data_IF_395862316960
#
_entry.id   IF_395862316960
#
_cell.length_a   1.000
_cell.length_b   1.000
_cell.length_c   1.000
_cell.angle_alpha   90.00
_cell.angle_beta   90.00
_cell.angle_gamma   90.00
#
_symmetry.space_group_name_H-M   'P 1'
#
loop_
_entity.id
_entity.type
_entity.pdbx_description
1 polymer ?
#
# COMPACT_ATOMS: atom_id res chain seq x y z
N UNK A 1 -14.22 -3.97 23.08
CA UNK A 1 -14.67 -3.92 21.87
C UNK A 1 -15.79 -4.24 21.65
N UNK A 2 -15.95 -5.29 21.22
CA UNK A 2 -16.97 -6.13 20.23
C UNK A 2 -18.17 -6.23 20.70
N UNK A 3 -18.30 -5.75 21.96
CA UNK A 3 -19.75 -5.88 22.77
C UNK A 3 -20.49 -4.59 22.12
N UNK A 4 -21.83 -4.88 21.60
CA UNK A 4 -22.48 -3.88 21.17
C UNK A 4 -22.25 -3.57 19.27
N UNK A 5 -21.01 -4.46 18.84
CA UNK A 5 -21.09 -4.03 17.71
C UNK A 5 -21.34 -5.47 16.84
N UNK A 6 -22.02 -5.24 15.38
CA UNK A 6 -22.70 -6.11 15.19
C UNK A 6 -21.28 -7.35 13.81
N UNK A 7 -21.15 -7.88 13.42
CA UNK A 7 -20.47 -8.33 12.94
C UNK A 7 -20.72 -7.37 11.43
N UNK A 8 -21.88 -6.99 11.20
CA UNK A 8 -21.76 -6.08 9.69
C UNK A 8 -21.45 -5.08 10.23
N UNK A 9 -21.75 -4.03 11.08
CA UNK A 9 -21.06 -3.26 11.67
C UNK A 9 -19.39 -3.05 11.39
N UNK A 10 -18.82 -4.08 12.00
CA UNK A 10 -17.48 -4.46 11.70
C UNK A 10 -17.66 -4.33 10.16
N UNK A 11 -17.49 -4.94 9.55
CA UNK A 11 -17.45 -5.26 8.02
C UNK A 11 -17.85 -3.74 7.48
N UNK A 12 -18.47 -3.27 7.46
CA UNK A 12 -18.69 -1.74 7.27
C UNK A 12 -17.67 -0.83 7.49
N UNK A 13 -17.22 -0.94 8.80
CA UNK A 13 -15.73 -0.37 9.22
C UNK A 13 -14.76 -0.12 8.40
N UNK A 14 -14.45 -1.55 7.79
CA UNK A 14 -13.63 -2.37 7.09
C UNK A 14 -13.95 -1.86 5.79
N UNK A 15 -14.80 -2.10 5.37
CA UNK A 15 -15.10 -1.51 3.85
C UNK A 15 -15.20 0.32 3.42
N UNK A 16 -15.28 0.92 4.67
CA UNK A 16 -15.56 2.79 4.91
C UNK A 16 -13.63 2.99 4.90
N UNK A 17 -12.97 2.01 5.68
CA UNK A 17 -11.30 2.21 5.53
C UNK A 17 -10.94 2.02 4.11
N UNK A 18 -11.09 0.93 3.22
CA UNK A 18 -10.82 0.34 1.91
C UNK A 18 -11.34 1.68 1.13
N UNK A 19 -12.38 2.35 1.21
CA UNK A 19 -12.85 2.90 0.26
C UNK A 19 -12.17 4.30 0.20
N UNK A 20 -11.52 4.77 1.28
CA UNK A 20 -10.77 6.20 1.82
C UNK A 20 -9.57 5.79 1.29
N UNK A 21 -8.87 4.74 1.52
CA UNK A 21 -7.60 4.51 0.79
C UNK A 21 -7.64 4.55 -0.88
N UNK A 22 -8.80 3.77 -1.33
CA UNK A 22 -8.87 3.95 -2.47
C UNK A 22 -8.73 5.24 -3.21
N UNK A 23 -9.57 6.46 -2.51
CA UNK A 23 -9.84 7.33 -2.92
C UNK A 23 -8.18 8.32 -2.62
N UNK A 24 -7.54 8.19 -1.83
CA UNK A 24 -6.30 8.91 -1.53
C UNK A 24 -5.36 8.16 -2.37
N UNK A 25 -5.19 7.04 -2.79
CA UNK A 25 -4.11 6.46 -4.16
C UNK A 25 -4.97 6.92 -5.64
N UNK A 26 -6.23 7.21 -5.61
CA UNK A 26 -6.67 8.01 -6.92
C UNK A 26 -6.53 8.96 -7.31
N UNK A 27 -6.52 10.38 -6.06
CA UNK A 27 -5.80 10.85 -5.71
C UNK A 27 -4.74 11.48 -6.42
N UNK A 28 -3.80 10.35 -5.63
CA UNK A 28 -2.11 11.06 -5.85
C UNK A 28 -1.56 10.39 -6.49
N UNK A 29 -2.21 9.11 -7.74
CA UNK A 29 -1.49 8.43 -8.22
C UNK A 29 -1.67 9.32 -9.78
N UNK A 30 -1.06 9.83 -10.35
CA UNK A 30 -1.31 10.49 -12.14
C UNK A 30 -1.37 9.54 -12.77
N UNK A 31 -0.93 8.10 -12.84
CA UNK A 31 -0.73 7.35 -13.76
C UNK A 31 -1.59 6.29 -13.98
N UNK A 32 -1.80 5.46 -15.00
CA UNK A 32 -2.13 4.32 -15.26
C UNK A 32 -1.56 3.52 -14.30
N UNK A 33 -2.56 2.54 -13.59
CA UNK A 33 -2.04 1.13 -13.11
C UNK A 33 -2.87 0.13 -12.72
N UNK A 34 -2.16 -0.66 -13.16
CA UNK A 34 -3.12 -2.27 -13.21
C UNK A 34 -3.54 -3.00 -11.58
N UNK A 35 -4.12 -3.61 -11.66
CA UNK A 35 -5.12 -4.12 -10.19
C UNK A 35 -3.69 -4.53 -9.29
N UNK A 36 -2.68 -5.58 -9.96
CA UNK A 36 -2.00 -5.61 -8.84
C UNK A 36 -1.13 -4.45 -8.04
N UNK A 37 -0.69 -3.63 -8.86
CA UNK A 37 -0.01 -2.32 -8.86
C UNK A 37 -1.23 -1.79 -7.73
N UNK A 38 -2.10 -1.18 -7.55
CA UNK A 38 -3.40 -0.92 -7.19
C UNK A 38 -3.72 -1.59 -5.79
N UNK A 39 -3.31 -2.85 -5.82
CA UNK A 39 -3.26 -3.64 -4.75
C UNK A 39 -2.51 -3.59 -3.46
N UNK A 40 -1.26 -3.67 -4.15
CA UNK A 40 0.13 -3.29 -3.42
C UNK A 40 -0.14 -1.75 -3.00
N UNK A 41 -0.15 -0.60 -3.53
CA UNK A 41 -0.26 0.61 -3.02
C UNK A 41 -1.64 0.58 -1.87
N UNK A 42 -2.67 -0.65 -1.71
CA UNK A 42 -3.84 -0.46 -0.89
C UNK A 42 -3.05 -0.90 0.20
N UNK A 43 -2.16 -2.07 0.21
CA UNK A 43 -1.56 -2.62 1.52
C UNK A 43 -0.48 -1.44 1.51
N UNK A 44 0.04 -0.63 1.45
CA UNK A 44 0.90 0.37 1.91
C UNK A 44 0.40 1.16 2.81
N UNK A 45 -0.68 2.00 2.18
CA UNK A 45 -1.85 3.03 2.24
C UNK A 45 -2.08 2.68 3.91
N UNK A 46 -2.91 1.16 3.78
CA UNK A 46 -3.36 1.00 5.00
C UNK A 46 -2.19 0.72 6.11
N UNK A 47 -1.11 -0.04 5.47
CA UNK A 47 -0.30 -0.09 6.74
C UNK A 47 0.18 1.37 7.30
N UNK A 48 0.77 2.08 6.44
CA UNK A 48 1.46 3.18 6.73
C UNK A 48 0.78 4.35 6.89
N UNK A 49 -0.36 4.60 5.95
CA UNK A 49 -1.57 5.95 5.33
C UNK A 49 -0.96 6.50 4.34
N UNK A 50 -1.81 7.08 3.73
CA UNK A 50 -2.09 8.28 2.87
C UNK A 50 -0.74 9.23 2.72
N UNK A 51 -0.38 9.92 3.81
CA UNK A 51 0.20 10.57 3.94
C UNK A 51 1.91 10.57 3.89
N UNK A 52 2.23 9.15 4.35
CA UNK A 52 3.59 8.49 4.17
C UNK A 52 3.57 8.02 2.66
N UNK A 53 2.63 7.86 2.00
CA UNK A 53 2.40 7.38 0.49
C UNK A 53 2.74 8.80 -0.25
N UNK A 54 2.02 10.09 0.42
CA UNK A 54 2.05 11.39 -0.53
C UNK A 54 3.68 12.33 -0.09
N UNK A 55 4.24 11.63 0.36
CA UNK A 55 5.46 12.10 0.69
C UNK A 55 6.69 11.37 0.09
N UNK A 56 6.43 10.33 -0.18
CA UNK A 56 6.95 9.09 -0.30
C UNK A 56 7.73 9.29 -1.76
N UNK A 57 9.32 8.97 -2.28
CA UNK A 57 9.70 8.71 -3.35
C UNK A 57 9.15 7.47 -3.85
N UNK A 58 8.79 6.77 -3.78
CA UNK A 58 7.99 5.76 -4.38
C UNK A 58 6.83 6.19 -5.17
N UNK A 59 6.03 7.03 -4.83
CA UNK A 59 4.55 8.05 -5.22
C UNK A 59 5.49 8.94 -7.02
N UNK A 60 6.53 9.49 -5.99
CA UNK A 60 7.36 10.25 -7.01
C UNK A 60 8.20 9.40 -8.79
N UNK A 61 8.26 8.81 -8.25
CA UNK A 61 9.16 7.41 -8.95
C UNK A 61 7.73 7.02 -9.69
N UNK A 62 6.74 6.43 -9.14
CA UNK A 62 5.34 6.00 -9.60
C UNK A 62 5.17 7.17 -10.93
N UNK A 63 4.80 8.48 -9.83
CA UNK A 63 4.00 9.29 -11.04
C UNK A 63 5.11 9.77 -12.39
N UNK A 64 6.22 9.11 -12.16
CA UNK A 64 7.22 9.86 -13.50
C UNK A 64 7.60 8.31 -14.45
N UNK A 65 6.47 7.55 -14.18
CA UNK A 65 6.26 6.07 -14.65
C UNK A 65 7.90 5.19 -14.64
N UNK A 66 8.51 5.07 -13.19
CA UNK A 66 9.25 4.42 -13.01
C UNK A 66 9.13 3.75 -12.17
N UNK A 67 8.83 2.41 -12.65
CA UNK A 67 7.46 1.70 -12.37
C UNK A 67 8.41 0.66 -11.22
N UNK A 68 9.98 0.11 -11.68
CA UNK A 68 10.65 -0.54 -11.20
C UNK A 68 11.04 0.02 -10.23
N UNK A 69 11.88 1.55 -10.18
CA UNK A 69 12.33 2.42 -9.16
C UNK A 69 11.00 2.29 -8.01
N UNK A 70 9.67 2.76 -8.27
CA UNK A 70 8.67 2.40 -7.12
C UNK A 70 8.52 1.08 -6.49
N UNK A 71 8.53 0.20 -7.37
CA UNK A 71 8.62 -1.44 -6.71
C UNK A 71 9.91 -0.90 -5.61
N UNK A 72 11.13 -0.73 -5.84
CA UNK A 72 12.21 -0.85 -5.21
C UNK A 72 12.55 0.11 -4.00
N UNK A 73 11.37 1.07 -4.47
CA UNK A 73 11.16 1.41 -3.09
C UNK A 73 10.12 0.99 -1.68
N UNK A 74 9.33 0.44 -2.15
CA UNK A 74 8.92 -0.68 -0.91
C UNK A 74 10.07 -1.27 0.10
N UNK A 75 10.82 -2.10 -0.20
CA UNK A 75 11.72 -2.58 1.03
C UNK A 75 12.10 -1.03 1.96
N UNK A 76 12.08 -0.24 1.48
CA UNK A 76 12.78 0.97 2.50
C UNK A 76 12.12 1.17 3.70
N UNK A 77 10.92 0.96 3.50
CA UNK A 77 9.61 1.27 4.32
C UNK A 77 9.72 -0.28 5.68
N UNK A 78 10.43 -0.09 6.39
CA UNK A 78 11.11 -1.41 7.01
C UNK A 78 11.13 -1.37 8.49
N UNK A 79 11.09 0.11 9.10
CA UNK A 79 11.98 0.36 10.62
C UNK A 79 10.29 0.80 11.08
N UNK A 80 10.15 0.32 12.48
CA UNK A 80 8.91 1.45 13.11
C UNK A 80 9.84 1.48 14.66
N UNK A 81 9.59 2.51 15.12
CA UNK A 81 10.58 3.15 16.23
C UNK A 81 11.87 3.07 16.14
N UNK A 82 12.48 3.51 14.82
CA UNK A 82 13.91 3.24 14.59
C UNK A 82 14.88 2.48 14.56
N UNK A 83 13.69 1.11 14.64
CA UNK A 83 14.45 -0.27 14.20
C UNK A 83 13.58 -1.23 13.08
N UNK A 84 14.44 -1.85 12.54
CA UNK A 84 14.14 -2.73 11.45
C UNK A 84 12.98 -4.11 12.45
N UNK A 85 12.18 -4.22 11.61
CA UNK A 85 11.26 -5.27 12.04
C UNK A 85 10.80 -6.12 11.00
N UNK A 86 11.02 -7.37 11.44
CA UNK A 86 11.43 -8.62 10.55
C UNK A 86 9.51 -8.70 10.01
N UNK A 87 8.23 -8.16 10.27
CA UNK A 87 7.53 -8.37 10.20
C UNK A 87 7.23 -7.32 8.75
N UNK A 88 7.92 -5.83 9.20
CA UNK A 88 7.53 -5.34 8.01
C UNK A 88 8.50 -5.22 6.85
N UNK A 89 9.59 -6.45 6.93
CA UNK A 89 10.41 -6.39 6.01
C UNK A 89 9.73 -7.42 5.34
N UNK A 90 9.11 -8.44 5.30
CA UNK A 90 7.84 -9.33 4.65
C UNK A 90 7.16 -8.37 4.01
N UNK A 91 6.06 -7.84 4.86
CA UNK A 91 5.07 -7.42 4.60
C UNK A 91 5.48 -6.38 3.20
N UNK A 92 7.02 -5.39 2.99
CA UNK A 92 7.16 -4.89 2.11
C UNK A 92 7.84 -5.67 0.43
N UNK A 93 7.99 -7.12 1.05
CA UNK A 93 8.99 -7.26 -0.09
C UNK A 93 7.48 -8.16 -0.63
N UNK A 94 6.59 -8.43 0.26
CA UNK A 94 4.86 -8.87 -0.37
C UNK A 94 4.16 -7.88 -1.24
N UNK A 95 4.50 -6.70 -0.95
CA UNK A 95 4.01 -5.40 -1.57
C UNK A 95 4.74 -5.58 -3.13
N UNK A 96 6.42 -5.40 -3.00
CA UNK A 96 6.51 -5.03 -4.31
C UNK A 96 6.43 -6.23 -5.04
N UNK A 97 6.55 -8.00 -4.30
CA UNK A 97 6.27 -8.83 -5.80
C UNK A 97 4.71 -8.60 -5.93
N UNK A 98 3.80 -7.88 -5.23
CA UNK A 98 2.55 -7.85 -6.04
C UNK A 98 2.62 -6.98 -6.65
N UNK A 99 3.17 -5.73 -6.67
CA UNK A 99 3.42 -4.33 -7.70
C UNK A 99 4.02 -5.13 -8.55
N UNK A 100 4.72 -5.91 -8.67
CA UNK A 100 5.67 -6.48 -9.81
C UNK A 100 4.84 -7.52 -10.51
N UNK A 101 3.64 -8.25 -9.81
CA UNK A 101 3.07 -9.11 -10.07
C UNK A 101 3.00 -10.01 -11.28
N UNK A 102 2.82 -9.44 -12.18
CA UNK A 102 2.19 -10.25 -13.79
C UNK A 102 3.92 -10.46 -14.46
N UNK A 103 5.01 -10.07 -14.11
CA UNK A 103 6.39 -10.35 -14.40
C UNK A 103 6.40 -12.07 -13.28
N UNK A 104 6.23 -11.90 -12.30
CA UNK A 104 6.80 -13.15 -11.54
C UNK A 104 5.21 -14.03 -11.18
N UNK A 105 4.08 -13.82 -12.29
CA UNK A 105 3.45 -14.32 -11.90
C UNK A 105 3.43 -15.69 -12.79
N UNK A 106 4.23 -16.52 -13.29
CA UNK A 106 4.62 -18.02 -14.12
C UNK A 106 4.75 -18.64 -13.49
#
# INVERSE_FOLDING_TARGET
YLQGITKEQATNMMMNEIIKNERSINRLVKVFINQNQFDALISFVYNLGAGNLQASTLLRKLNNLDFLGAADEFPKWRKAGGRVLQGLVRRRLAERSLFLGSITSQ
#
